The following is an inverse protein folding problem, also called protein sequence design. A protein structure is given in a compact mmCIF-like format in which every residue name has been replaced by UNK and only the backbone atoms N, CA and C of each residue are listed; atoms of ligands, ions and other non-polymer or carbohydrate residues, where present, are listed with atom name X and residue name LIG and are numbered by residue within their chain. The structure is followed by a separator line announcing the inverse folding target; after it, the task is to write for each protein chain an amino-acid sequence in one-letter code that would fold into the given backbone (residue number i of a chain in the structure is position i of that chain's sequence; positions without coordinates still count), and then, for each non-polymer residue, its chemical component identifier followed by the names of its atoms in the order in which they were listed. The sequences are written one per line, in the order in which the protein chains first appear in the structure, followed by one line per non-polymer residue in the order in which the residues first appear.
data_IF_134477082169
#
_entry.id   IF_134477082169
#
_cell.length_a   1.000
_cell.length_b   1.000
_cell.length_c   1.000
_cell.angle_alpha   90.00
_cell.angle_beta   90.00
_cell.angle_gamma   90.00
#
_symmetry.space_group_name_H-M   'P 1'
#
loop_
_entity.id
_entity.type
_entity.pdbx_description
1 polymer ?
#
# COMPACT_ATOMS: atom_id res chain seq x y z
N UNK A 1 64.43 7.95 24.69
CA UNK A 1 63.33 8.35 24.76
C UNK A 1 63.21 8.85 22.82
N UNK A 2 64.23 8.62 22.26
CA UNK A 2 64.47 9.03 20.78
C UNK A 2 63.55 8.07 19.93
N UNK A 3 63.33 6.89 20.81
CA UNK A 3 62.75 5.57 19.48
C UNK A 3 61.10 6.13 20.12
N UNK A 4 60.28 6.52 21.47
CA UNK A 4 58.92 6.92 21.37
C UNK A 4 58.71 7.85 20.34
N UNK A 5 59.30 9.11 20.21
CA UNK A 5 59.06 9.81 19.19
C UNK A 5 59.12 9.66 18.15
N UNK A 6 59.83 8.57 17.42
CA UNK A 6 60.03 7.80 16.23
C UNK A 6 58.42 7.03 16.17
N UNK A 7 58.09 6.47 16.94
CA UNK A 7 56.67 6.02 16.72
C UNK A 7 55.81 6.60 16.77
N UNK A 8 55.53 7.82 17.10
CA UNK A 8 54.70 8.50 17.11
C UNK A 8 54.41 9.35 15.87
N UNK A 9 55.71 9.73 15.48
CA UNK A 9 55.90 10.41 13.83
C UNK A 9 55.38 9.64 12.90
N UNK A 10 55.68 8.39 13.34
CA UNK A 10 55.00 7.34 11.90
C UNK A 10 53.76 7.07 12.24
N UNK A 11 53.05 7.03 13.04
CA UNK A 11 51.53 6.81 13.69
C UNK A 11 50.70 7.90 13.09
N UNK A 12 51.59 9.67 13.03
CA UNK A 12 51.07 10.59 12.39
C UNK A 12 50.91 10.39 11.08
N UNK A 13 52.02 10.37 10.52
CA UNK A 13 52.37 9.95 8.99
C UNK A 13 51.11 9.09 7.93
N UNK A 14 50.96 7.64 9.02
CA UNK A 14 50.28 6.69 8.21
C UNK A 14 48.92 7.40 8.69
N UNK A 15 48.34 7.62 9.99
CA UNK A 15 47.01 8.24 9.81
C UNK A 15 46.41 9.68 8.97
N UNK A 16 47.47 10.12 8.53
CA UNK A 16 47.53 11.44 7.43
C UNK A 16 47.32 11.09 5.83
N UNK A 17 48.60 9.87 5.65
CA UNK A 17 48.17 8.99 4.13
C UNK A 17 47.27 8.28 3.94
N UNK A 18 46.48 7.69 5.14
CA UNK A 18 45.27 6.91 4.96
C UNK A 18 44.03 7.61 4.78
N UNK A 19 44.21 8.84 5.33
CA UNK A 19 42.71 9.80 5.05
C UNK A 19 43.12 10.59 4.13
N UNK A 20 44.23 11.10 3.44
CA UNK A 20 44.05 11.40 1.94
C UNK A 20 43.96 9.96 1.27
N UNK A 21 44.19 9.17 1.41
CA UNK A 21 43.84 7.78 0.46
C UNK A 21 42.21 7.54 0.32
N UNK A 22 41.57 7.84 1.82
CA UNK A 22 40.09 7.90 1.69
C UNK A 22 39.18 9.05 1.27
N UNK A 23 40.53 10.20 0.96
CA UNK A 23 39.58 11.14 0.76
C UNK A 23 39.67 11.44 -1.07
N UNK A 24 40.41 10.56 -1.46
CA UNK A 24 40.98 10.76 -2.86
C UNK A 24 40.32 9.94 -3.38
N UNK A 25 39.63 8.71 -2.67
CA UNK A 25 39.10 7.41 -3.83
C UNK A 25 37.57 8.48 -3.30
N UNK A 26 37.18 8.39 -2.54
CA UNK A 26 35.60 8.84 -2.16
C UNK A 26 35.06 9.84 -3.75
N UNK A 27 36.28 11.38 -3.50
CA UNK A 27 35.69 12.44 -4.38
C UNK A 27 35.28 11.78 -5.87
N UNK A 28 36.51 10.89 -6.69
CA UNK A 28 36.18 10.62 -7.86
C UNK A 28 35.04 9.86 -8.24
N UNK A 29 34.74 8.69 -7.22
CA UNK A 29 33.56 8.37 -7.15
C UNK A 29 32.36 8.85 -7.36
N UNK A 30 31.96 9.96 -6.21
CA UNK A 30 30.42 10.43 -5.81
C UNK A 30 30.71 11.65 -7.67
N UNK A 31 31.91 12.15 -7.89
CA UNK A 31 31.87 12.84 -8.79
C UNK A 31 31.76 12.14 -10.54
N UNK A 32 32.21 10.59 -10.26
CA UNK A 32 31.86 9.65 -11.60
C UNK A 32 30.53 9.10 -11.28
N UNK A 33 30.06 9.05 -10.24
CA UNK A 33 28.44 8.56 -10.49
C UNK A 33 27.50 10.33 -10.79
N UNK A 34 27.89 11.24 -10.19
CA UNK A 34 26.87 12.68 -10.90
C UNK A 34 27.42 12.71 -12.17
N UNK A 35 28.56 12.77 -12.68
CA UNK A 35 28.97 13.22 -14.09
C UNK A 35 28.43 12.04 -14.93
N UNK A 36 27.55 10.79 -14.68
CA UNK A 36 27.30 10.03 -15.42
C UNK A 36 25.64 10.38 -16.29
N UNK A 37 25.89 11.40 -17.14
CA UNK A 37 25.07 11.30 -18.27
C UNK A 37 24.02 10.62 -18.44
N UNK A 38 23.08 9.91 -17.83
CA UNK A 38 22.48 8.55 -17.62
C UNK A 38 22.07 8.57 -19.03
N UNK A 39 22.42 7.44 -19.57
CA UNK A 39 22.15 7.32 -21.37
C UNK A 39 20.40 8.05 -21.75
N UNK A 40 20.64 8.80 -22.28
CA UNK A 40 19.20 8.88 -22.57
C UNK A 40 18.62 7.79 -23.37
N UNK A 41 17.63 6.84 -21.98
CA UNK A 41 17.57 6.21 -21.90
C UNK A 41 16.41 5.25 -23.13
N UNK A 42 16.87 4.88 -24.17
CA UNK A 42 15.70 4.27 -24.92
C UNK A 42 14.16 3.66 -24.21
N UNK A 43 13.30 4.51 -24.23
CA UNK A 43 11.90 4.15 -23.47
C UNK A 43 11.31 3.17 -23.48
N UNK A 44 11.26 2.29 -22.87
CA UNK A 44 10.88 0.74 -22.96
C UNK A 44 9.35 0.57 -22.84
N UNK A 45 9.48 1.86 -21.85
CA UNK A 45 7.80 2.07 -21.83
C UNK A 45 6.61 3.24 -22.34
N UNK A 46 5.89 2.96 -23.39
CA UNK A 46 5.44 3.73 -24.34
C UNK A 46 4.30 4.71 -23.68
N UNK A 47 3.82 5.67 -23.62
CA UNK A 47 2.76 6.24 -23.19
C UNK A 47 1.65 5.88 -22.90
N UNK A 48 1.01 5.21 -23.84
CA UNK A 48 -0.17 4.15 -23.69
C UNK A 48 0.11 3.04 -22.70
N UNK A 49 0.97 2.41 -22.63
CA UNK A 49 1.37 1.24 -21.59
C UNK A 49 1.18 2.50 -19.74
N UNK A 50 1.93 3.71 -20.07
CA UNK A 50 1.87 4.09 -19.02
C UNK A 50 0.53 4.91 -18.31
N UNK A 51 -0.31 5.06 -19.44
CA UNK A 51 -1.50 5.46 -19.05
C UNK A 51 -2.57 4.46 -18.87
N UNK A 52 -2.69 3.31 -19.52
CA UNK A 52 -3.19 2.04 -18.53
C UNK A 52 -2.48 1.25 -17.44
N UNK A 53 -1.19 1.51 -17.03
CA UNK A 53 -0.88 1.45 -15.33
C UNK A 53 -1.61 2.28 -14.60
N UNK A 54 -1.36 3.92 -14.95
CA UNK A 54 -1.85 4.89 -14.13
C UNK A 54 -3.21 4.79 -13.92
N UNK A 55 -4.22 3.96 -14.77
CA UNK A 55 -5.55 3.92 -15.28
C UNK A 55 -5.69 3.14 -14.05
N UNK A 56 -5.36 1.86 -14.01
CA UNK A 56 -5.37 0.83 -13.45
C UNK A 56 -5.64 1.15 -12.23
N UNK A 57 -4.03 2.05 -11.69
CA UNK A 57 -3.59 2.28 -10.06
C UNK A 57 -4.71 3.39 -9.82
N UNK A 58 -5.42 3.91 -10.38
CA UNK A 58 -6.43 5.07 -10.37
C UNK A 58 -7.62 4.28 -9.68
N UNK A 59 -7.92 3.41 -10.43
CA UNK A 59 -9.05 2.57 -9.84
C UNK A 59 -8.95 1.78 -8.71
N UNK A 60 -7.72 1.63 -8.68
CA UNK A 60 -7.55 1.08 -7.04
C UNK A 60 -7.34 1.83 -5.85
N UNK A 61 -7.57 2.62 -6.18
CA UNK A 61 -7.73 4.14 -5.29
C UNK A 61 -8.76 4.65 -4.87
N UNK A 62 -9.98 4.32 -5.02
CA UNK A 62 -11.40 4.38 -4.79
C UNK A 62 -11.85 3.42 -3.49
N UNK A 63 -10.78 3.99 -2.54
CA UNK A 63 -11.86 3.56 -1.38
C UNK A 63 -11.87 4.56 -0.42
N UNK A 64 -12.81 4.20 0.71
CA UNK A 64 -13.14 4.89 1.84
C UNK A 64 -12.31 4.60 3.14
N UNK A 65 -10.79 4.44 2.91
CA UNK A 65 -9.76 3.95 4.01
C UNK A 65 -9.73 4.89 5.28
N UNK A 66 -9.84 6.62 5.02
CA UNK A 66 -9.65 7.33 5.53
C UNK A 66 -11.04 7.22 6.36
N UNK A 67 -12.02 7.26 6.15
CA UNK A 67 -13.35 7.02 6.78
C UNK A 67 -13.92 6.21 7.82
N UNK A 68 -12.76 4.65 7.63
CA UNK A 68 -13.02 3.44 8.32
C UNK A 68 -13.40 3.48 9.63
N UNK A 69 -12.13 4.04 10.51
CA UNK A 69 -12.26 4.54 11.57
C UNK A 69 -13.48 4.98 12.30
N UNK A 70 -14.34 5.70 11.92
CA UNK A 70 -15.26 6.31 12.20
C UNK A 70 -16.56 5.62 11.76
N UNK A 71 -16.80 4.81 10.47
CA UNK A 71 -17.40 3.63 10.45
C UNK A 71 -17.53 2.54 11.36
N UNK A 72 -16.35 2.54 11.68
CA UNK A 72 -16.29 1.14 13.04
C UNK A 72 -16.65 1.82 13.94
N UNK A 73 -16.57 2.98 15.04
CA UNK A 73 -16.65 3.95 15.64
C UNK A 73 -18.50 4.01 15.80
N UNK A 74 -18.56 4.40 14.90
CA UNK A 74 -19.78 5.38 15.28
C UNK A 74 -20.93 4.61 14.16
N UNK A 75 -20.58 3.94 13.30
CA UNK A 75 -21.89 2.85 13.00
C UNK A 75 -21.73 1.25 13.36
N UNK A 76 -20.88 0.87 13.12
CA UNK A 76 -20.93 -0.61 13.50
C UNK A 76 -20.86 -0.21 14.85
N UNK A 77 -20.30 0.69 16.25
CA UNK A 77 -20.56 0.67 17.08
C UNK A 77 -19.51 -0.53 17.96
N UNK A 78 -18.22 -0.62 17.24
CA UNK A 78 -17.43 -1.46 18.35
C UNK A 78 -16.57 -0.51 18.73
N UNK A 79 -15.93 -1.04 20.16
CA UNK A 79 -15.26 -0.11 20.93
C UNK A 79 -13.49 -0.23 20.47
N UNK A 80 -13.16 1.01 20.64
CA UNK A 80 -11.68 1.05 20.08
C UNK A 80 -10.52 -0.27 20.70
N UNK A 81 -11.56 -0.67 22.08
CA UNK A 81 -10.10 -1.51 22.26
C UNK A 81 -10.24 -2.94 21.56
N UNK A 82 -11.14 -3.27 21.19
CA UNK A 82 -11.65 -4.21 19.93
C UNK A 82 -11.09 -4.18 18.74
N UNK A 83 -10.76 -2.65 18.00
CA UNK A 83 -9.89 -2.43 17.13
C UNK A 83 -8.96 -2.34 17.43
N UNK A 84 -8.20 -1.84 18.77
CA UNK A 84 -7.14 -2.10 18.90
C UNK A 84 -6.47 -4.16 19.16
N UNK A 85 -6.85 -4.42 19.39
CA UNK A 85 -6.72 -5.73 19.46
C UNK A 85 -6.67 -6.58 18.15
N UNK A 86 -7.43 -6.33 17.55
CA UNK A 86 -7.63 -6.86 15.99
C UNK A 86 -6.42 -5.91 15.39
N UNK A 87 -6.30 -5.31 15.42
CA UNK A 87 -5.23 -4.49 14.38
C UNK A 87 -4.00 -5.43 14.67
N UNK A 88 -3.25 -5.13 15.95
CA UNK A 88 -2.41 -5.89 16.47
C UNK A 88 -2.40 -7.26 15.84
N UNK A 89 -3.57 -8.19 16.21
CA UNK A 89 -3.25 -9.53 15.60
C UNK A 89 -3.46 -9.65 14.00
N UNK A 90 -3.87 -8.86 13.35
CA UNK A 90 -4.01 -8.61 11.96
C UNK A 90 -2.42 -8.01 11.32
N UNK A 91 -1.95 -7.27 12.38
CA UNK A 91 -0.47 -6.96 11.83
C UNK A 91 0.36 -7.87 11.83
N UNK A 92 0.03 -8.99 12.72
CA UNK A 92 1.66 -9.84 12.97
C UNK A 92 1.04 -11.06 11.90
N UNK A 93 -0.52 -11.63 11.95
CA UNK A 93 -0.79 -12.17 10.35
C UNK A 93 -0.27 -11.89 8.97
N UNK A 94 -0.11 -10.43 9.15
CA UNK A 94 0.18 -9.61 8.07
C UNK A 94 2.18 -9.82 7.51
N UNK A 95 2.56 -10.07 8.51
CA UNK A 95 4.15 -10.46 8.70
C UNK A 95 4.29 -11.74 8.10
N UNK A 96 3.74 -12.48 8.93
CA UNK A 96 3.31 -14.15 8.50
C UNK A 96 3.22 -14.45 6.95
N UNK A 97 1.69 -13.93 6.63
CA UNK A 97 1.20 -14.24 5.71
C UNK A 97 2.03 -13.35 4.48
N UNK A 98 2.66 -12.61 4.25
CA UNK A 98 3.69 -12.09 3.35
C UNK A 98 4.77 -13.34 3.06
N UNK A 99 5.44 -13.45 3.78
CA UNK A 99 6.53 -14.43 3.82
C UNK A 99 6.03 -15.93 3.00
N UNK A 100 4.84 -16.27 3.50
CA UNK A 100 3.98 -17.53 2.90
C UNK A 100 3.69 -17.27 1.49
N UNK A 101 2.94 -15.59 0.44
CA UNK A 101 2.46 -15.55 -0.32
C UNK A 101 3.97 -15.70 -0.89
N UNK A 102 4.79 -14.40 -0.52
CA UNK A 102 5.92 -14.34 -1.41
C UNK A 102 6.44 -15.49 -2.26
N UNK A 103 6.55 -16.91 -1.09
CA UNK A 103 6.99 -18.05 -1.31
C UNK A 103 5.94 -18.63 -2.46
N UNK A 104 4.36 -18.72 -2.73
CA UNK A 104 3.45 -19.13 -3.43
C UNK A 104 4.00 -18.64 -4.53
N UNK A 105 3.93 -17.11 -4.85
CA UNK A 105 3.37 -16.96 -5.88
C UNK A 105 5.06 -16.70 -6.63
N UNK A 106 6.66 -17.26 -5.93
CA UNK A 106 7.45 -17.67 -6.78
C UNK A 106 7.27 -18.92 -6.87
N UNK A 107 6.64 -19.98 -6.60
CA UNK A 107 6.50 -21.01 -7.83
C UNK A 107 5.89 -21.22 -8.11
N UNK A 108 4.47 -20.33 -8.46
CA UNK A 108 3.44 -20.71 -9.25
C UNK A 108 3.79 -20.20 -10.97
N UNK A 109 3.55 -21.00 -11.76
CA UNK A 109 3.84 -20.68 -13.50
C UNK A 109 2.59 -21.30 -13.60
N UNK A 110 1.58 -20.37 -14.30
CA UNK A 110 0.55 -20.67 -14.85
C UNK A 110 0.57 -20.39 -16.67
N UNK A 111 -0.31 -20.46 -17.10
CA UNK A 111 -0.39 -20.37 -18.82
C UNK A 111 -0.71 -18.86 -18.60
N UNK A 112 -1.51 -18.09 -17.81
CA UNK A 112 -1.57 -16.64 -17.92
C UNK A 112 -0.34 -15.85 -17.37
N UNK A 113 0.57 -16.57 -17.08
CA UNK A 113 2.04 -15.95 -16.55
C UNK A 113 1.64 -16.34 -14.84
N UNK A 114 2.69 -15.47 -14.44
CA UNK A 114 3.04 -15.97 -12.85
C UNK A 114 2.33 -14.61 -11.79
N UNK A 115 2.02 -13.54 -12.29
CA UNK A 115 1.01 -12.68 -11.63
C UNK A 115 -0.30 -12.37 -11.92
N UNK A 116 -0.92 -12.35 -13.22
CA UNK A 116 -1.96 -12.08 -13.67
C UNK A 116 -3.35 -13.11 -12.78
N UNK A 117 -3.05 -14.13 -12.30
CA UNK A 117 -3.64 -15.54 -11.87
C UNK A 117 -4.33 -14.77 -10.62
N UNK A 118 -3.22 -13.67 -9.70
CA UNK A 118 -3.42 -13.52 -8.46
C UNK A 118 -4.33 -12.63 -8.27
N UNK A 119 -3.94 -10.93 -9.83
CA UNK A 119 -4.84 -9.94 -9.22
C UNK A 119 -6.55 -10.29 -9.75
N UNK A 120 -6.70 -11.26 -11.02
CA UNK A 120 -8.15 -11.95 -10.83
C UNK A 120 -8.58 -12.30 -9.50
N UNK A 121 -7.61 -13.00 -8.78
CA UNK A 121 -8.14 -13.53 -7.64
C UNK A 121 -8.20 -12.31 -6.40
N UNK A 122 -7.65 -11.01 -6.44
CA UNK A 122 -8.05 -10.11 -5.58
C UNK A 122 -9.30 -9.19 -6.45
N UNK A 123 -9.75 -9.06 -7.76
CA UNK A 123 -10.11 -8.45 -8.13
C UNK A 123 -11.70 -8.57 -7.81
N UNK A 124 -12.29 -10.22 -7.88
CA UNK A 124 -13.38 -10.25 -7.67
C UNK A 124 -13.88 -10.94 -6.62
N UNK A 125 -13.05 -11.61 -5.61
CA UNK A 125 -13.45 -11.71 -4.03
C UNK A 125 -12.97 -11.10 -3.42
N UNK A 126 -11.98 -10.31 -3.69
CA UNK A 126 -11.35 -8.77 -2.68
C UNK A 126 -12.64 -7.88 -2.67
N UNK A 127 -13.32 -7.40 -3.96
CA UNK A 127 -14.58 -6.69 -4.25
C UNK A 127 -15.82 -7.04 -3.36
N UNK A 128 -15.86 -8.27 -3.61
CA UNK A 128 -16.99 -8.96 -2.80
C UNK A 128 -16.96 -8.85 -1.27
N UNK A 129 -16.20 -9.38 -0.70
CA UNK A 129 -15.19 -8.84 1.19
C UNK A 129 -15.24 -7.85 0.97
N UNK A 130 -15.24 -6.39 0.08
CA UNK A 130 -15.12 -4.92 0.43
C UNK A 130 -16.89 -4.75 0.76
N UNK A 131 -17.28 -5.06 -0.04
CA UNK A 131 -18.78 -5.00 0.03
C UNK A 131 -19.48 -5.65 1.08
N UNK A 132 -19.35 -7.05 1.18
CA UNK A 132 -19.79 -7.21 2.69
C UNK A 132 -19.13 -6.48 4.10
N UNK A 133 -18.07 -6.03 3.41
CA UNK A 133 -17.50 -5.37 4.92
C UNK A 133 -18.05 -3.57 5.41
N UNK A 134 -18.75 -3.00 4.14
CA UNK A 134 -19.18 -2.03 4.08
C UNK A 134 -21.04 -2.00 4.25
N UNK A 135 -21.58 -3.35 3.53
CA UNK A 135 -22.84 -4.14 3.98
C UNK A 135 -23.14 -4.56 5.41
N UNK A 136 -22.33 -4.62 6.48
CA UNK A 136 -22.07 -5.21 7.88
C UNK A 136 -23.41 -5.05 8.56
N UNK A 137 -23.66 -3.08 8.63
CA UNK A 137 -24.56 -2.94 9.53
C UNK A 137 -26.09 -3.50 8.88
N UNK A 138 -26.35 -3.31 7.48
CA UNK A 138 -27.07 -4.21 7.66
C UNK A 138 -27.54 -5.72 7.72
N UNK A 139 -26.83 -6.26 8.05
CA UNK A 139 -26.14 -7.39 8.22
C UNK A 139 -26.75 -7.95 10.20
N UNK A 140 -25.49 -7.04 10.46
CA UNK A 140 -25.92 -6.92 12.18
C UNK A 140 -26.62 -5.73 12.80
N UNK A 141 -28.50 -5.45 12.62
CA UNK A 141 -28.72 -4.26 13.07
C UNK A 141 -28.39 -4.14 14.83
N UNK A 142 -28.28 -2.85 15.50
CA UNK A 142 -28.09 -2.92 16.67
C UNK A 142 -28.96 -3.17 17.41
N UNK A 143 -29.00 -4.64 18.01
CA UNK A 143 -29.74 -5.51 18.67
C UNK A 143 -28.93 -6.48 19.48
N UNK A 144 -29.62 -6.09 20.68
CA UNK A 144 -28.59 -6.77 22.14
C UNK A 144 -28.86 -8.30 21.86
N UNK A 145 -26.99 -8.27 21.55
CA UNK A 145 -26.89 -10.05 21.40
C UNK A 145 -26.45 -10.26 20.21
N UNK A 146 -25.87 -9.09 19.09
CA UNK A 146 -25.47 -9.09 17.87
C UNK A 146 -24.04 -8.43 17.95
N UNK A 147 -23.54 -8.04 19.02
CA UNK A 147 -22.14 -7.48 19.54
C UNK A 147 -21.20 -8.72 18.93
N UNK A 148 -20.90 -9.71 19.46
CA UNK A 148 -19.66 -10.96 19.56
C UNK A 148 -20.02 -11.12 17.99
N UNK A 149 -20.67 -11.84 17.32
CA UNK A 149 -21.28 -11.75 16.04
C UNK A 149 -20.05 -11.21 14.85
N UNK A 150 -20.80 -9.65 15.56
CA UNK A 150 -20.25 -8.52 14.48
C UNK A 150 -18.71 -8.48 14.88
N UNK A 151 -18.38 -8.43 16.06
CA UNK A 151 -16.52 -8.30 15.94
C UNK A 151 -16.19 -9.24 14.99
N UNK A 152 -16.45 -10.95 15.86
CA UNK A 152 -16.17 -12.02 14.73
C UNK A 152 -15.96 -11.64 13.17
N UNK A 153 -17.15 -11.20 12.96
CA UNK A 153 -17.07 -10.98 11.30
C UNK A 153 -16.09 -9.67 11.05
N UNK A 154 -16.10 -8.92 11.38
CA UNK A 154 -15.40 -8.19 11.37
C UNK A 154 -13.72 -8.45 11.13
N UNK A 155 -13.62 -9.72 12.23
CA UNK A 155 -12.09 -10.18 12.54
C UNK A 155 -12.03 -11.08 11.35
N UNK A 156 -12.91 -11.44 10.53
CA UNK A 156 -12.70 -12.86 9.41
C UNK A 156 -12.51 -12.14 8.11
N UNK A 157 -13.10 -10.99 8.40
CA UNK A 157 -13.39 -9.98 7.25
C UNK A 157 -11.60 -9.78 6.85
N UNK A 158 -11.34 -8.98 7.92
CA UNK A 158 -9.81 -8.47 8.00
C UNK A 158 -8.80 -8.76 7.55
N UNK A 159 -9.49 -10.32 8.11
CA UNK A 159 -7.89 -11.14 7.71
C UNK A 159 -8.10 -11.72 6.36
N UNK A 160 -9.28 -11.88 5.85
CA UNK A 160 -9.31 -12.24 4.55
C UNK A 160 -8.85 -11.53 3.38
N UNK A 161 -9.16 -10.04 4.09
CA UNK A 161 -9.20 -9.07 2.94
C UNK A 161 -7.35 -8.68 3.06
N UNK A 162 -7.20 -8.63 4.10
CA UNK A 162 -5.26 -8.43 4.05
C UNK A 162 -4.65 -9.67 3.22
N UNK A 163 -5.30 -11.03 3.23
CA UNK A 163 -4.65 -11.75 2.51
C UNK A 163 -5.08 -11.74 1.20
N UNK A 164 -6.04 -11.05 0.47
CA UNK A 164 -6.18 -10.50 -0.65
C UNK A 164 -5.31 -9.79 -1.40
N UNK A 165 -5.20 -8.96 -0.48
CA UNK A 165 -4.23 -7.42 -0.87
C UNK A 165 -2.63 -7.68 -0.95
N UNK A 166 -2.29 -8.51 0.08
CA UNK A 166 -1.16 -8.86 -0.02
C UNK A 166 -0.71 -10.28 -1.05
N UNK A 167 -1.61 -10.42 -1.73
CA UNK A 167 -1.28 -11.09 -3.31
C UNK A 167 -1.43 -10.42 -4.13
N UNK A 168 -2.52 -9.60 -3.81
CA UNK A 168 -2.24 -8.19 -4.97
C UNK A 168 -0.69 -7.02 -5.16
N UNK A 169 -0.16 -6.93 -4.09
CA UNK A 169 0.61 -5.76 -3.94
C UNK A 169 1.94 -6.54 -4.39
N UNK A 170 2.15 -8.03 -4.10
CA UNK A 170 2.97 -8.85 -4.92
C UNK A 170 3.15 -8.86 -6.36
N UNK A 171 1.97 -9.44 -6.56
CA UNK A 171 1.63 -9.25 -7.91
C UNK A 171 1.33 -8.16 -8.83
N UNK A 172 0.92 -6.94 -8.41
CA UNK A 172 1.63 -5.39 -8.55
C UNK A 172 2.99 -4.92 -8.87
N UNK A 173 3.75 -5.30 -8.06
CA UNK A 173 5.52 -4.93 -8.28
C UNK A 173 5.78 -6.30 -8.76
N UNK A 174 5.51 -7.32 -8.97
CA UNK A 174 6.36 -7.83 -9.82
C UNK A 174 5.89 -7.95 -11.71
N UNK A 175 4.21 -7.48 -11.55
CA UNK A 175 4.30 -7.13 -12.88
C UNK A 175 5.19 -5.57 -13.89
N UNK A 176 5.26 -4.77 -12.63
CA UNK A 176 6.28 -3.54 -12.64
C UNK A 176 7.67 -4.09 -13.12
N UNK A 177 7.87 -5.09 -12.64
CA UNK A 177 9.37 -5.83 -12.74
C UNK A 177 9.53 -6.24 -14.39
N UNK A 178 8.15 -6.89 -14.75
CA UNK A 178 8.16 -7.32 -16.46
C UNK A 178 7.94 -6.30 -17.15
N UNK A 179 7.06 -5.48 -17.02
CA UNK A 179 7.05 -4.55 -18.24
C UNK A 179 8.44 -3.44 -18.54
N UNK A 180 9.37 -3.52 -17.50
CA UNK A 180 10.45 -2.93 -17.62
C UNK A 180 11.44 -3.02 -17.01
N UNK A 181 12.79 -3.59 -17.41
CA UNK A 181 13.90 -3.73 -17.22
C UNK A 181 15.07 -2.33 -16.49
N UNK A 182 14.35 -1.51 -17.21
CA UNK A 182 15.38 -0.47 -16.57
C UNK A 182 14.12 0.57 -15.47
N UNK A 183 15.23 0.59 -14.20
CA UNK A 183 14.86 1.01 -12.78
C UNK A 183 14.69 2.35 -13.19
N UNK A 184 15.12 2.95 -14.16
CA UNK A 184 14.50 4.55 -14.09
C UNK A 184 13.13 4.99 -15.25
N UNK A 185 12.67 4.12 -15.77
CA UNK A 185 11.36 4.09 -16.40
C UNK A 185 10.24 3.34 -15.71
N UNK A 186 10.87 2.74 -14.40
CA UNK A 186 10.08 1.79 -13.45
C UNK A 186 9.59 3.01 -12.38
N UNK A 187 10.78 3.33 -12.05
CA UNK A 187 10.86 4.93 -10.78
C UNK A 187 9.53 5.03 -10.87
N UNK A 188 9.84 6.23 -12.87
CA UNK A 188 8.92 7.10 -13.40
C UNK A 188 7.34 6.61 -13.58
N UNK A 189 7.43 5.63 -13.50
CA UNK A 189 6.22 4.76 -13.74
C UNK A 189 5.08 4.17 -12.41
N UNK A 190 5.72 4.38 -11.54
CA UNK A 190 5.45 4.04 -10.34
C UNK A 190 5.23 5.58 -9.70
N UNK A 191 5.91 6.39 -9.68
CA UNK A 191 5.85 8.36 -9.11
C UNK A 191 4.57 8.46 -10.19
N UNK A 192 5.14 8.60 -11.00
CA UNK A 192 3.40 9.09 -12.30
C UNK A 192 1.71 8.28 -11.37
N UNK A 193 2.03 6.99 -11.46
CA UNK A 193 1.10 6.15 -10.79
C UNK A 193 0.55 7.16 -9.46
N UNK A 194 1.44 6.77 -8.77
CA UNK A 194 0.85 7.38 -6.80
C UNK A 194 0.52 9.11 -7.14
N UNK A 195 1.67 9.58 -7.69
CA UNK A 195 0.75 10.83 -7.98
C UNK A 195 -1.20 11.00 -8.43
N UNK A 196 -1.00 10.56 -9.74
CA UNK A 196 -2.44 10.53 -9.71
C UNK A 196 -3.61 9.95 -9.13
N UNK A 197 -2.96 8.47 -8.39
CA UNK A 197 -3.68 7.85 -7.31
C UNK A 197 -3.95 8.71 -5.98
N UNK A 198 -3.02 9.35 -5.58
CA UNK A 198 -2.74 10.13 -3.99
C UNK A 198 -3.98 11.32 -4.38
N UNK A 199 -3.97 11.75 -5.40
CA UNK A 199 -5.06 12.96 -6.03
C UNK A 199 -6.73 12.19 -5.98
N UNK A 200 -6.55 11.13 -6.38
CA UNK A 200 -8.05 11.13 -7.14
C UNK A 200 -8.68 9.79 -5.41
N UNK A 201 -7.47 8.96 -4.74
CA UNK A 201 -8.33 8.51 -3.18
C UNK A 201 -8.57 9.38 -2.62
N UNK A 202 -8.68 10.86 -2.73
CA UNK A 202 -8.68 12.39 -1.40
C UNK A 202 -9.85 12.39 -2.16
N UNK A 203 -10.83 12.35 -3.20
CA UNK A 203 -11.72 12.74 -3.60
C UNK A 203 -12.94 11.56 -3.07
N UNK A 204 -13.38 10.09 -2.75
CA UNK A 204 -14.19 9.44 -2.46
C UNK A 204 -14.04 10.08 -0.98
N UNK A 205 -13.38 9.73 -0.08
CA UNK A 205 -12.95 10.35 1.45
C UNK A 205 -13.31 11.69 1.84
N UNK A 206 -13.33 12.44 1.15
CA UNK A 206 -13.71 13.76 1.25
C UNK A 206 -15.01 14.11 0.57
N UNK A 207 -15.66 13.58 -0.01
CA UNK A 207 -17.44 13.46 -0.44
C UNK A 207 -17.65 12.97 1.10
N UNK A 208 -17.45 11.55 0.90
CA UNK A 208 -17.78 11.06 2.42
C UNK A 208 -18.01 11.84 3.81
N UNK A 209 -16.68 12.56 4.09
CA UNK A 209 -16.77 13.75 5.34
C UNK A 209 -17.69 14.48 5.38
N UNK A 210 -18.17 15.40 4.16
CA UNK A 210 -19.42 16.23 3.51
C UNK A 210 -20.30 15.44 3.63
N UNK A 211 -20.65 14.57 3.39
CA UNK A 211 -21.84 13.75 3.51
C UNK A 211 -21.91 13.59 5.17
N UNK A 212 -21.51 13.04 6.13
CA UNK A 212 -21.21 12.94 6.91
C UNK A 212 -21.69 13.94 7.87
N UNK A 213 -21.38 15.72 7.44
CA UNK A 213 -21.50 16.84 7.99
C UNK A 213 -23.11 17.34 7.98
N UNK A 214 -22.61 16.83 6.39
CA UNK A 214 -24.77 17.47 6.32
C UNK A 214 -25.37 15.83 6.99
N UNK A 215 -25.35 14.99 7.08
CA UNK A 215 -26.89 13.62 7.65
C UNK A 215 -26.42 14.66 9.47
N UNK A 216 -25.00 14.64 9.61
CA UNK A 216 -24.76 15.33 11.39
C UNK A 216 -25.73 16.64 11.91
N UNK A 217 -26.07 17.70 10.58
CA UNK A 217 -26.39 18.76 11.09
C UNK A 217 -28.26 18.09 10.53
N UNK A 218 -28.62 17.43 10.25
CA UNK A 218 -30.17 17.15 9.98
C UNK A 218 -30.17 17.36 8.49
N UNK A 219 -29.51 18.19 7.62
CA UNK A 219 -29.60 18.60 6.43
C UNK A 219 -29.80 17.60 5.22
N UNK A 220 -29.32 16.12 5.71
CA UNK A 220 -30.41 15.26 4.67
C UNK A 220 -30.83 14.45 5.58
N UNK A 221 -31.71 14.17 4.91
CA UNK A 221 -32.61 12.39 5.82
C UNK A 221 -32.14 11.88 5.55
N UNK A 222 -31.25 11.03 5.78
CA UNK A 222 -30.77 9.40 5.52
C UNK A 222 -30.07 9.21 6.73
N UNK A 223 -30.18 8.04 7.12
CA UNK A 223 -29.40 7.20 8.50
C UNK A 223 -28.08 7.09 7.90
N UNK A 224 -27.01 7.61 8.72
CA UNK A 224 -25.79 7.25 8.53
C UNK A 224 -25.53 5.74 8.12
N UNK A 225 -25.47 4.92 8.62
CA UNK A 225 -25.80 3.66 8.48
C UNK A 225 -26.07 3.06 6.48
N UNK A 226 -27.03 3.94 5.93
CA UNK A 226 -27.46 3.65 4.80
C UNK A 226 -26.23 4.52 3.98
N UNK A 227 -26.03 5.84 4.75
CA UNK A 227 -24.77 6.51 3.48
C UNK A 227 -23.60 5.81 3.38
N UNK A 228 -23.27 4.88 4.77
CA UNK A 228 -22.26 4.42 4.22
C UNK A 228 -22.08 3.05 3.57
N UNK A 229 -23.01 2.43 3.62
CA UNK A 229 -23.95 0.77 2.72
C UNK A 229 -23.48 1.67 1.01
N UNK A 230 -23.79 3.21 0.83
CA UNK A 230 -24.52 3.53 -0.45
C UNK A 230 -23.14 3.51 -1.01
N UNK A 231 -22.38 4.82 -0.17
CA UNK A 231 -21.15 5.14 -0.74
C UNK A 231 -19.72 3.62 -0.31
N UNK A 232 -19.25 3.06 0.41
CA UNK A 232 -19.15 2.15 0.05
C UNK A 232 -18.99 1.18 -0.99
N UNK A 233 -20.13 0.82 -1.17
CA UNK A 233 -20.94 -0.57 -2.24
C UNK A 233 -20.40 0.47 -3.31
N UNK A 234 -20.53 1.85 -3.49
CA UNK A 234 -19.98 2.38 -4.71
C UNK A 234 -18.83 2.71 -5.15
N UNK A 235 -18.22 2.79 -4.10
CA UNK A 235 -16.60 2.73 -4.16
C UNK A 235 -16.42 1.77 -4.24
N UNK A 236 -16.88 0.18 -4.13
CA UNK A 236 -16.28 -0.78 -4.82
C UNK A 236 -16.74 -1.07 -5.95
N UNK A 237 -17.84 -0.52 -6.54
CA UNK A 237 -18.05 -1.11 -7.92
C UNK A 237 -16.81 -0.18 -8.71
N UNK A 238 -16.46 0.84 -8.61
CA UNK A 238 -15.17 1.46 -9.44
C UNK A 238 -13.77 0.83 -9.36
N UNK A 239 -13.98 0.25 -8.14
CA UNK A 239 -12.82 -0.48 -7.83
C UNK A 239 -12.38 -2.01 -9.01
#
# INVERSE_FOLDING_TARGET
RRQRQMCIRDRVSMAAETKEVQTSQAEPEEQKVAKRKLPKGRRYVGSKETFTYVLFDIAQSFNLDQNKAYYLTDVLVISYWWQAIISVVVSIWDIINDLFLASIVDRTNTRFGKFKPYLIIYALPGTIMAMIFWGMPIMFPETSGTYVPKIITYFVLQMLQNLATSLYEISKTGIIATITPDVFDRTRLINQANLFSSLVENIPNQVCTVLIDLVNHNKLKIKMTSLFVYMGVGTCLLY
#
